data_IF_068180132789
#
_entry.id   IF_068180132789
#
_cell.length_a   1.000
_cell.length_b   1.000
_cell.length_c   1.000
_cell.angle_alpha   90.00
_cell.angle_beta   90.00
_cell.angle_gamma   90.00
#
_symmetry.space_group_name_H-M   'P 1'
#
loop_
_entity.id
_entity.type
_entity.pdbx_description
1 polymer ?
#
# COMPACT_ATOMS: atom_id res chain seq x y z
N UNK A 1 22.69 -12.03 -1.59
CA UNK A 1 22.51 -13.06 -2.57
C UNK A 1 21.07 -12.37 -3.33
N UNK A 2 21.17 -12.33 -4.39
CA UNK A 2 19.78 -11.68 -5.62
C UNK A 2 18.98 -12.95 -5.64
N UNK A 3 17.77 -12.27 -4.98
CA UNK A 3 16.10 -13.83 -4.96
C UNK A 3 16.32 -13.67 -6.35
N UNK A 4 16.20 -14.67 -7.35
CA UNK A 4 15.92 -14.49 -8.77
C UNK A 4 14.14 -14.43 -9.16
N UNK A 5 13.49 -14.52 -8.09
CA UNK A 5 12.20 -14.98 -8.63
C UNK A 5 11.77 -13.32 -8.08
N UNK A 6 10.72 -12.57 -8.74
CA UNK A 6 10.32 -11.36 -7.75
C UNK A 6 8.74 -11.45 -7.77
N UNK A 7 8.09 -11.20 -6.46
CA UNK A 7 7.13 -11.28 -6.48
C UNK A 7 6.07 -9.60 -5.95
N UNK A 8 4.81 -9.61 -6.92
CA UNK A 8 4.21 -8.51 -7.15
C UNK A 8 2.50 -8.88 -6.48
N UNK A 9 1.66 -7.67 -5.78
CA UNK A 9 0.48 -8.12 -5.72
C UNK A 9 -0.14 -6.89 -5.08
N UNK A 10 -1.41 -6.53 -5.23
CA UNK A 10 -2.20 -5.56 -4.74
C UNK A 10 -3.58 -5.94 -3.83
N UNK A 11 -3.18 -5.31 -2.39
CA UNK A 11 -3.92 -5.82 -1.41
C UNK A 11 -5.09 -4.69 -2.02
N UNK A 12 -6.37 -4.89 -2.11
CA UNK A 12 -7.22 -4.21 -1.84
C UNK A 12 -8.70 -5.26 -0.85
N UNK A 13 -9.77 -4.26 -1.03
CA UNK A 13 -10.74 -4.70 0.32
C UNK A 13 -12.34 -4.69 -0.68
N UNK A 14 -13.32 -4.58 0.48
CA UNK A 14 -14.20 -4.93 -0.53
C UNK A 14 -14.89 -2.65 -0.18
N UNK A 15 -14.66 -2.04 0.82
CA UNK A 15 -14.57 -1.12 0.83
C UNK A 15 -13.29 -0.48 1.88
N UNK A 16 -13.68 0.84 2.39
CA UNK A 16 -12.82 1.40 3.16
C UNK A 16 -12.96 0.26 4.92
N UNK A 17 -11.89 0.73 6.13
CA UNK A 17 -11.81 -0.24 7.09
C UNK A 17 -11.92 -1.62 7.45
N UNK A 18 -11.75 -2.24 6.11
CA UNK A 18 -11.59 -3.69 6.21
C UNK A 18 -9.87 -3.77 6.57
N UNK A 19 -9.56 -3.42 7.15
CA UNK A 19 -8.06 -3.52 7.53
C UNK A 19 -7.08 -3.45 6.53
N UNK A 20 -7.22 -3.10 5.03
CA UNK A 20 -6.20 -3.16 4.46
C UNK A 20 -4.46 -2.60 4.70
N UNK A 21 -4.36 -1.80 5.38
CA UNK A 21 -3.10 -0.57 5.65
C UNK A 21 -2.89 -1.42 6.90
N UNK A 22 -3.36 -2.45 7.78
CA UNK A 22 -2.56 -2.79 8.88
C UNK A 22 -2.17 -4.51 8.08
N UNK A 23 -2.56 -5.50 7.09
CA UNK A 23 -2.64 -6.13 6.73
C UNK A 23 -1.26 -5.87 5.80
N UNK A 24 -1.48 -4.95 4.56
CA UNK A 24 -0.03 -4.22 3.84
C UNK A 24 1.09 -3.82 4.54
N UNK A 25 0.99 -3.32 5.77
CA UNK A 25 2.08 -3.17 6.94
C UNK A 25 2.75 -4.28 7.50
N UNK A 26 2.33 -5.12 7.78
CA UNK A 26 2.39 -6.33 8.71
C UNK A 26 2.90 -7.48 6.83
N UNK A 27 2.56 -7.09 6.03
CA UNK A 27 3.08 -8.76 5.18
C UNK A 27 4.30 -7.79 4.50
N UNK A 28 3.92 -6.07 4.44
CA UNK A 28 5.60 -5.53 3.77
C UNK A 28 7.01 -5.48 4.77
N UNK A 29 6.54 -5.85 6.29
CA UNK A 29 7.47 -5.88 7.44
C UNK A 29 7.96 -7.35 7.14
N UNK A 30 7.04 -8.29 7.48
CA UNK A 30 7.47 -9.44 7.39
C UNK A 30 8.51 -9.45 6.62
N UNK A 31 7.98 -10.11 4.74
CA UNK A 31 8.73 -9.86 3.95
C UNK A 31 10.23 -9.34 3.82
N UNK A 32 10.26 -7.86 4.33
CA UNK A 32 11.54 -7.78 4.63
C UNK A 32 12.33 -8.21 5.53
N UNK A 33 11.40 -8.86 6.64
CA UNK A 33 12.39 -9.42 7.97
C UNK A 33 12.94 -10.67 7.18
N UNK A 34 12.21 -11.43 6.43
CA UNK A 34 12.88 -12.62 5.59
C UNK A 34 13.84 -12.37 4.14
N UNK A 35 14.13 -11.11 4.77
CA UNK A 35 15.55 -10.72 3.66
C UNK A 35 15.06 -9.99 2.65
N UNK A 36 14.08 -10.26 2.02
CA UNK A 36 13.07 -9.27 0.68
C UNK A 36 13.73 -7.98 0.77
N UNK A 37 14.00 -7.26 -0.95
CA UNK A 37 13.96 -6.07 -0.52
C UNK A 37 12.61 -5.76 -0.79
N UNK A 38 11.59 -5.09 -0.12
CA UNK A 38 10.77 -5.21 -0.71
C UNK A 38 10.33 -3.62 -1.13
N UNK A 39 9.57 -2.93 -2.00
CA UNK A 39 9.41 -1.97 -2.51
C UNK A 39 7.19 -1.64 -1.89
N UNK A 40 7.20 -0.72 -1.45
CA UNK A 40 5.86 0.22 -0.72
C UNK A 40 5.21 0.48 -2.39
N UNK A 41 3.81 0.23 -2.55
CA UNK A 41 3.21 1.76 -3.06
C UNK A 41 1.69 1.80 -2.75
N UNK A 42 1.29 2.81 -3.03
CA UNK A 42 -0.08 2.90 -2.24
C UNK A 42 -0.82 3.25 -3.66
N UNK A 43 -2.12 2.97 -3.92
CA UNK A 43 -3.10 3.85 -4.91
C UNK A 43 -3.91 5.18 -4.13
N UNK A 44 -4.15 5.89 -5.41
CA UNK A 44 -4.03 7.31 -4.99
C UNK A 44 -3.51 7.82 -4.31
N UNK A 45 -4.21 9.21 -4.17
CA UNK A 45 -3.24 10.45 -3.36
C UNK A 45 -3.47 10.77 -1.53
N UNK A 46 -2.36 9.38 -1.35
CA UNK A 46 -2.72 9.26 -0.44
C UNK A 46 -0.85 9.79 0.81
N UNK A 47 -0.94 10.32 1.53
CA UNK A 47 0.29 11.12 2.17
C UNK A 47 0.70 10.72 3.25
N UNK A 48 -0.64 9.20 4.04
CA UNK A 48 -0.60 9.07 5.33
C UNK A 48 0.40 7.51 5.14
N UNK A 49 -0.29 6.74 4.50
CA UNK A 49 0.06 5.49 4.18
C UNK A 49 1.21 4.94 3.18
N UNK A 50 1.66 5.61 2.61
CA UNK A 50 3.14 5.57 2.69
C UNK A 50 4.59 5.68 3.69
N UNK A 51 3.69 6.70 4.58
CA UNK A 51 4.94 6.64 5.38
C UNK A 51 5.29 5.27 6.32
N UNK A 52 3.89 4.60 6.70
CA UNK A 52 4.25 3.43 7.17
C UNK A 52 4.78 2.38 6.11
N UNK A 53 3.99 2.68 5.17
CA UNK A 53 4.80 1.32 4.28
C UNK A 53 6.53 1.39 3.90
N UNK A 54 6.78 3.11 3.88
CA UNK A 54 8.45 3.38 4.14
C UNK A 54 9.00 3.03 5.47
N UNK A 55 8.67 3.03 6.60
CA UNK A 55 9.13 2.23 7.94
C UNK A 55 8.89 0.99 7.85
N UNK A 56 7.75 0.39 7.17
CA UNK A 56 7.66 -0.96 7.62
C UNK A 56 8.75 -2.05 6.35
N UNK A 57 9.52 -1.16 5.25
CA UNK A 57 10.03 -2.06 4.35
C UNK A 57 11.71 -1.10 4.23
N UNK A 58 11.96 -0.18 4.84
CA UNK A 58 13.28 0.90 4.89
C UNK A 58 13.18 1.55 3.79
N UNK A 59 12.73 1.49 2.86
CA UNK A 59 12.93 1.93 1.62
C UNK A 59 11.09 3.11 1.16
N UNK A 60 11.85 4.18 0.95
CA UNK A 60 10.56 5.36 0.50
C UNK A 60 9.25 4.35 -0.62
N UNK A 61 8.44 5.14 -0.04
CA UNK A 61 7.09 4.37 -0.42
C UNK A 61 6.37 5.48 -1.64
N UNK A 62 5.77 4.55 -2.65
CA UNK A 62 5.50 5.68 -4.01
C UNK A 62 4.17 5.33 -3.83
N UNK A 63 3.62 6.84 -4.50
CA UNK A 63 1.81 6.74 -4.48
C UNK A 63 1.17 6.58 -6.07
N UNK A 64 0.50 5.58 -6.99
CA UNK A 64 0.21 5.19 -7.79
C UNK A 64 -1.16 5.90 -8.07
N UNK A 65 -1.57 6.71 -9.14
CA UNK A 65 -2.64 7.37 -9.51
C UNK A 65 -2.95 7.29 -10.65
N UNK A 66 -3.60 6.50 -11.46
CA UNK A 66 -3.62 6.83 -13.05
C UNK A 66 -4.82 7.53 -13.23
N UNK A 67 -5.44 8.40 -12.65
CA UNK A 67 -6.03 9.49 -12.84
C UNK A 67 -4.95 10.80 -13.24
N UNK A 68 -4.61 11.14 -12.28
CA UNK A 68 -3.32 11.61 -11.85
C UNK A 68 -2.50 12.08 -13.05
N UNK A 69 -1.29 10.64 -12.74
CA UNK A 69 -0.09 10.25 -14.21
C UNK A 69 -0.29 10.21 -15.27
N UNK A 70 -2.08 9.26 -15.23
CA UNK A 70 -2.14 8.56 -16.51
C UNK A 70 -1.50 6.70 -16.34
N UNK A 71 -2.03 5.73 -16.84
CA UNK A 71 -1.46 5.07 -17.10
C UNK A 71 0.03 4.35 -17.09
N UNK A 72 0.69 5.13 -18.32
CA UNK A 72 1.73 4.82 -18.71
C UNK A 72 3.07 5.63 -17.86
N UNK A 73 2.27 6.70 -16.84
CA UNK A 73 3.07 7.46 -15.70
C UNK A 73 3.56 6.02 -14.65
N UNK A 74 1.52 5.63 -14.39
CA UNK A 74 2.39 4.78 -13.41
C UNK A 74 3.05 3.70 -13.67
N UNK A 75 3.13 3.21 -14.49
CA UNK A 75 4.01 2.22 -14.99
C UNK A 75 5.14 2.85 -15.34
N UNK A 76 5.68 3.75 -15.40
CA UNK A 76 6.88 4.18 -15.56
C UNK A 76 7.61 4.32 -14.14
N UNK A 77 6.48 4.84 -12.96
CA UNK A 77 7.33 4.91 -11.83
C UNK A 77 7.10 3.67 -11.34
N UNK A 78 6.30 2.48 -11.66
CA UNK A 78 6.31 1.20 -10.97
C UNK A 78 7.64 0.71 -11.14
N UNK A 79 8.57 0.57 -12.85
CA UNK A 79 9.34 0.36 -13.06
C UNK A 79 10.25 0.80 -12.99
N UNK A 80 10.53 2.23 -12.44
CA UNK A 80 11.99 2.65 -12.26
C UNK A 80 11.93 2.67 -10.10
N UNK A 81 11.08 1.79 -9.74
CA UNK A 81 10.94 1.80 -8.09
C UNK A 81 11.03 0.08 -7.41
N UNK A 82 10.36 -0.39 -8.67
CA UNK A 82 10.61 -2.08 -8.06
C UNK A 82 11.61 -2.88 -8.90
N UNK A 83 12.53 -2.68 -9.77
CA UNK A 83 13.34 -2.98 -10.96
C UNK A 83 14.21 -3.69 -10.04
N UNK A 84 15.02 -3.10 -8.72
CA UNK A 84 16.00 -3.73 -7.80
C UNK A 84 15.08 -4.06 -6.83
N UNK A 85 13.92 -4.37 -6.35
CA UNK A 85 13.35 -5.11 -5.42
C UNK A 85 13.04 -6.37 -5.70
N UNK A 86 12.58 -7.49 -4.40
CA UNK A 86 12.49 -8.58 -4.37
C UNK A 86 10.63 -9.08 -4.36
N UNK A 87 9.87 -8.14 -3.94
CA UNK A 87 9.08 -8.20 -3.58
C UNK A 87 8.57 -6.70 -3.79
N UNK A 88 7.12 -6.25 -4.45
CA UNK A 88 5.98 -5.23 -4.51
C UNK A 88 4.97 -5.40 -4.16
N UNK A 89 4.68 -4.37 -2.79
CA UNK A 89 3.27 -4.63 -2.50
C UNK A 89 2.56 -3.15 -2.59
N UNK A 90 1.29 -3.60 -3.37
CA UNK A 90 0.75 -1.94 -3.64
C UNK A 90 -0.89 -1.90 -2.82
N UNK A 91 -0.97 -1.27 -1.77
CA UNK A 91 -1.93 -0.76 -0.78
C UNK A 91 -3.22 -0.12 -1.60
N UNK A 92 -4.04 -0.70 -2.22
CA UNK A 92 -4.92 -0.23 -2.93
C UNK A 92 -5.93 1.29 -1.74
N UNK A 93 -6.74 1.92 -2.27
CA UNK A 93 -7.36 3.09 -1.68
C UNK A 93 -8.98 2.30 -1.91
N UNK A 94 -9.88 2.73 -0.92
CA UNK A 94 -10.82 2.36 -1.08
C UNK A 94 -11.48 1.53 -0.81
N UNK A 95 -12.80 1.12 -1.57
CA UNK A 95 -13.04 -0.63 -2.12
C UNK A 95 -12.51 -0.80 -3.26
N UNK A 96 -12.18 -2.18 -3.91
CA UNK A 96 -11.39 -2.29 -5.09
C UNK A 96 -12.07 -1.64 -6.24
N UNK A 97 -13.60 -1.85 -6.25
CA UNK A 97 -13.97 -1.29 -7.19
C UNK A 97 -14.42 0.42 -7.49
N UNK A 98 -14.26 0.57 -6.02
CA UNK A 98 -14.22 2.10 -6.06
C UNK A 98 -13.75 2.95 -6.82
N UNK A 99 -14.40 4.00 -7.47
CA UNK A 99 -13.13 4.75 -8.15
C UNK A 99 -13.67 6.70 -8.24
N UNK A 100 -13.72 7.55 -8.47
CA UNK A 100 -14.06 8.96 -8.75
C UNK A 100 -15.31 8.64 -9.26
N UNK A 101 -15.67 8.57 -10.27
CA UNK A 101 -16.70 8.51 -11.08
C UNK A 101 -17.02 7.06 -11.25
N UNK A 102 -18.66 7.00 -11.07
CA UNK A 102 -19.13 5.48 -11.60
C UNK A 102 -19.29 4.98 -12.82
N UNK A 103 -18.66 5.84 -13.48
CA UNK A 103 -18.60 5.42 -15.36
C UNK A 103 -17.15 5.63 -15.66
N UNK A 104 -16.43 5.79 -14.87
CA UNK A 104 -14.43 5.76 -15.03
C UNK A 104 -13.60 5.13 -13.73
N UNK A 105 -13.25 4.19 -14.43
CA UNK A 105 -12.51 3.00 -13.53
C UNK A 105 -11.09 4.46 -12.91
N UNK A 106 -10.74 5.03 -13.68
CA UNK A 106 -9.22 5.78 -13.23
C UNK A 106 -9.67 6.19 -11.69
N UNK A 107 -8.43 6.08 -11.56
CA UNK A 107 -7.66 6.81 -9.93
C UNK A 107 -8.45 5.42 -8.97
N UNK A 108 -8.94 4.59 -9.35
CA UNK A 108 -9.34 3.49 -8.35
C UNK A 108 -8.04 2.42 -8.70
N UNK A 109 -8.49 1.59 -7.43
CA UNK A 109 -7.46 0.27 -7.25
C UNK A 109 -7.59 -0.65 -8.22
N UNK A 110 -8.60 -1.40 -8.89
CA UNK A 110 -8.72 -2.06 -9.68
C UNK A 110 -8.12 -1.41 -11.43
N UNK A 111 -7.99 -0.39 -11.22
CA UNK A 111 -7.16 0.23 -12.91
C UNK A 111 -5.94 0.26 -12.61
N UNK A 112 -5.11 0.36 -11.51
CA UNK A 112 -4.36 0.70 -11.19
C UNK A 112 -3.37 -0.65 -10.72
N UNK A 113 -4.05 -1.83 -10.18
CA UNK A 113 -3.90 -3.22 -10.30
C UNK A 113 -3.80 -3.59 -11.87
N UNK A 114 -4.83 -3.53 -12.79
CA UNK A 114 -4.90 -3.52 -14.34
C UNK A 114 -4.00 -2.82 -15.18
N UNK A 115 -3.69 -1.96 -14.55
CA UNK A 115 -2.16 -0.95 -15.33
C UNK A 115 -1.18 -2.13 -15.42
N UNK A 116 -0.91 -2.69 -14.48
CA UNK A 116 0.44 -3.08 -13.61
C UNK A 116 0.08 -4.55 -13.81
N UNK A 117 -1.27 -5.34 -14.27
CA UNK A 117 -1.37 -6.83 -14.20
C UNK A 117 -0.76 -7.13 -13.30
N UNK A 118 -1.42 -6.52 -12.11
CA UNK A 118 -0.68 -7.29 -10.73
C UNK A 118 -2.04 -8.10 -10.34
N UNK A 119 -1.80 -9.52 -9.65
CA UNK A 119 -2.88 -10.14 -9.07
C UNK A 119 -3.51 -9.36 -7.71
N UNK A 120 -4.84 -9.66 -7.21
CA UNK A 120 -5.57 -9.52 -6.35
C UNK A 120 -5.55 -10.27 -5.12
N UNK A 121 -5.39 -9.49 -3.62
CA UNK A 121 -5.54 -10.01 -2.63
C UNK A 121 -6.73 -9.23 -1.68
N UNK A 122 -7.41 -9.81 -1.39
CA UNK A 122 -8.96 -9.31 -1.01
C UNK A 122 -8.65 -9.52 0.46
N UNK A 123 -8.57 -8.40 1.55
CA UNK A 123 -8.95 -7.94 2.87
C UNK A 123 -10.34 -7.90 2.92
N UNK A 124 -10.79 -8.87 4.09
CA UNK A 124 -12.31 -8.30 4.29
C UNK A 124 -12.63 -8.58 5.73
N UNK A 125 -13.16 -8.20 6.26
CA UNK A 125 -13.68 -7.95 7.26
C UNK A 125 -14.84 -9.33 8.10
N UNK A 126 -14.21 -10.59 8.32
CA UNK A 126 -14.52 -11.78 8.65
C UNK A 126 -15.87 -11.60 10.00
N UNK A 127 -15.65 -11.03 10.82
CA UNK A 127 -16.35 -10.98 11.78
C UNK A 127 -17.92 -11.00 11.52
N UNK A 128 -18.20 -11.81 11.92
CA UNK A 128 -20.02 -12.46 11.74
C UNK A 128 -19.93 -13.42 10.54
N UNK A 129 -19.55 -13.40 9.74
CA UNK A 129 -19.23 -14.02 8.92
C UNK A 129 -19.27 -15.56 9.09
N UNK A 130 -19.79 -16.49 8.28
CA UNK A 130 -19.25 -17.78 8.05
C UNK A 130 -19.53 -18.39 6.50
N UNK A 131 -20.85 -19.42 6.10
CA UNK A 131 -20.96 -19.29 4.47
C UNK A 131 -21.49 -18.13 3.83
N UNK A 132 -21.70 -17.20 4.07
CA UNK A 132 -21.73 -15.66 3.53
C UNK A 132 -20.65 -15.29 2.68
N UNK A 133 -19.51 -15.92 3.37
CA UNK A 133 -17.69 -15.07 2.61
C UNK A 133 -17.75 -15.49 1.11
N UNK A 134 -18.88 -17.12 1.01
CA UNK A 134 -18.61 -17.20 -0.32
C UNK A 134 -19.13 -16.46 -1.37
N UNK A 135 -20.38 -15.86 -1.29
CA UNK A 135 -21.31 -14.90 -1.96
C UNK A 135 -20.44 -13.77 -2.19
N UNK A 136 -19.79 -13.00 -0.77
CA UNK A 136 -18.83 -11.73 -0.91
C UNK A 136 -17.36 -12.30 -1.87
N UNK A 137 -16.99 -13.66 -1.98
CA UNK A 137 -15.29 -13.23 -2.32
C UNK A 137 -15.85 -14.06 -4.19
N UNK A 138 -17.14 -14.63 -4.15
CA UNK A 138 -17.57 -15.03 -5.59
C UNK A 138 -18.00 -13.56 -6.43
N UNK A 139 -18.96 -12.40 -5.74
CA UNK A 139 -19.02 -11.76 -6.43
C UNK A 139 -17.93 -11.10 -7.07
N UNK A 140 -16.96 -10.33 -5.76
CA UNK A 140 -15.36 -9.60 -6.16
C UNK A 140 -14.45 -10.50 -7.58
N UNK A 141 -14.80 -11.70 -7.45
CA UNK A 141 -13.98 -12.31 -8.19
C UNK A 141 -14.31 -12.64 -10.03
N UNK A 142 -15.93 -12.61 -9.56
CA UNK A 142 -16.57 -11.97 -10.94
C UNK A 142 -16.30 -11.07 -11.45
N UNK A 143 -16.66 -9.88 -10.54
CA UNK A 143 -16.52 -8.60 -11.37
C UNK A 143 -15.02 -7.84 -11.81
N UNK A 144 -14.18 -8.72 -10.81
CA UNK A 144 -12.44 -8.70 -10.99
C UNK A 144 -12.21 -8.96 -12.47
N UNK A 145 -13.20 -10.42 -12.86
CA UNK A 145 -12.74 -10.59 -14.34
C UNK A 145 -12.85 -9.87 -15.10
N UNK A 146 -14.06 -9.34 -14.76
CA UNK A 146 -15.13 -8.27 -15.96
C UNK A 146 -14.18 -6.72 -15.80
N UNK A 147 -13.40 -6.56 -14.76
CA UNK A 147 -12.91 -5.50 -14.97
C UNK A 147 -11.21 -5.48 -15.60
N UNK A 148 -10.86 -6.65 -15.95
CA UNK A 148 -9.74 -7.28 -16.35
C UNK A 148 -8.69 -7.05 -15.25
N UNK A 149 -9.08 -7.59 -13.91
CA UNK A 149 -8.02 -8.10 -12.66
C UNK A 149 -8.33 -9.31 -12.14
N UNK A 150 -7.20 -10.15 -12.03
CA UNK A 150 -7.35 -11.57 -11.00
C UNK A 150 -7.15 -11.61 -9.50
N UNK A 151 -8.49 -12.09 -8.94
CA UNK A 151 -8.21 -12.01 -8.00
C UNK A 151 -7.85 -13.56 -7.54
N UNK A 152 -6.47 -13.45 -6.33
CA UNK A 152 -6.09 -15.04 -6.41
C UNK A 152 -5.82 -15.38 -4.61
N UNK A 153 -6.54 -14.69 -4.13
CA UNK A 153 -6.17 -14.87 -2.83
C UNK A 153 -7.50 -13.68 -2.06
N UNK A 154 -7.70 -14.96 -0.72
CA UNK A 154 -8.32 -13.19 0.09
C UNK A 154 -7.75 -13.99 1.72
N UNK A 155 -7.53 -12.44 2.25
CA UNK A 155 -7.42 -12.89 3.95
C UNK A 155 -8.70 -12.00 4.67
N UNK A 156 -9.36 -12.48 6.12
CA UNK A 156 -9.93 -12.37 6.56
C UNK A 156 -9.21 -11.65 7.54
N UNK A 157 -10.37 -10.27 7.82
CA UNK A 157 -9.76 -9.68 9.13
C UNK A 157 -10.93 -9.76 10.11
N UNK A 158 -10.39 -9.46 11.48
CA UNK A 158 -10.80 -9.56 12.68
C UNK A 158 -11.79 -11.08 12.96
N UNK A 159 -11.20 -11.64 13.13
CA UNK A 159 -11.55 -12.99 13.21
C UNK A 159 -11.51 -13.76 14.78
N UNK A 160 -12.72 -14.58 15.29
CA UNK A 160 -12.86 -14.29 16.47
C UNK A 160 -12.18 -15.51 17.19
N UNK A 161 -11.91 -16.59 16.19
CA UNK A 161 -11.16 -17.98 16.97
C UNK A 161 -10.87 -18.79 15.76
N UNK A 162 -9.83 -19.50 16.02
CA UNK A 162 -9.52 -20.38 14.64
C UNK A 162 -10.08 -21.64 14.24
N UNK A 163 -11.49 -21.95 14.90
CA UNK A 163 -12.70 -22.83 14.22
C UNK A 163 -13.15 -21.99 13.13
N UNK A 164 -13.59 -20.16 13.67
CA UNK A 164 -13.66 -19.35 12.90
C UNK A 164 -13.40 -19.45 11.57
N UNK A 165 -11.71 -19.00 11.61
CA UNK A 165 -11.01 -19.30 10.13
C UNK A 165 -10.93 -20.55 9.63
N UNK A 166 -11.78 -21.59 10.31
CA UNK A 166 -11.53 -23.01 9.35
C UNK A 166 -12.67 -22.86 8.83
N UNK A 167 -14.28 -22.32 9.53
CA UNK A 167 -15.25 -22.53 8.89
C UNK A 167 -15.00 -21.54 7.62
N UNK A 168 -14.67 -20.36 7.41
CA UNK A 168 -14.44 -19.29 6.63
C UNK A 168 -13.40 -19.90 5.32
N UNK A 169 -11.77 -20.62 5.62
CA UNK A 169 -11.50 -21.61 4.57
C UNK A 169 -12.26 -22.47 4.22
N UNK A 170 -12.73 -23.41 4.82
CA UNK A 170 -13.63 -24.61 4.13
C UNK A 170 -14.74 -23.94 3.48
N UNK A 171 -15.74 -23.09 4.06
CA UNK A 171 -16.27 -22.52 2.79
C UNK A 171 -15.94 -21.96 1.13
N UNK A 172 -14.72 -21.04 1.35
CA UNK A 172 -14.21 -20.78 -0.05
C UNK A 172 -13.48 -22.25 -0.55
N UNK A 173 -13.34 -22.64 -0.10
CA UNK A 173 -12.45 -23.99 -0.68
C UNK A 173 -13.45 -25.07 -1.53
N UNK A 174 -14.83 -25.53 -0.82
CA UNK A 174 -15.89 -26.13 -1.36
C UNK A 174 -16.25 -25.08 -2.16
N UNK A 175 -16.16 -23.67 -2.71
CA UNK A 175 -17.41 -23.30 -3.27
C UNK A 175 -16.15 -22.96 -4.73
N UNK A 176 -14.63 -23.86 -4.40
CA UNK A 176 -13.81 -23.40 -5.81
C UNK A 176 -13.59 -21.75 -5.77
N UNK A 177 -13.42 -20.85 -4.94
CA UNK A 177 -13.26 -19.60 -4.69
C UNK A 177 -11.79 -19.52 -4.27
N UNK A 178 -11.34 -18.53 -4.48
CA UNK A 178 -9.74 -17.95 -4.25
C UNK A 178 -9.16 -18.04 -2.59
N UNK A 179 -8.42 -19.39 -2.74
CA UNK A 179 -8.03 -19.33 -1.46
C UNK A 179 -7.90 -18.50 -0.08
N UNK A 180 -8.37 -18.75 1.23
CA UNK A 180 -8.22 -18.31 2.10
C UNK A 180 -6.46 -18.74 2.60
N UNK A 181 -5.56 -16.78 2.67
CA UNK A 181 -4.91 -16.96 2.53
C UNK A 181 -3.92 -17.14 4.16
N UNK A 182 -5.05 -16.92 4.89
CA UNK A 182 -4.87 -16.72 6.29
C UNK A 182 -6.25 -15.81 6.73
N UNK A 183 -6.21 -16.12 8.52
CA UNK A 183 -7.46 -15.11 9.39
C UNK A 183 -6.98 -13.92 10.21
N UNK A 184 -6.86 -12.94 10.00
CA UNK A 184 -6.42 -12.21 11.34
C UNK A 184 -7.47 -11.67 12.35
N UNK A 185 -6.47 -12.03 14.03
CA UNK A 185 -7.27 -11.98 15.11
C UNK A 185 -7.80 -10.44 15.76
N UNK A 186 -8.76 -10.63 15.90
CA UNK A 186 -9.09 -8.59 16.68
C UNK A 186 -8.23 -8.46 17.42
N UNK A 187 -7.41 -7.56 17.58
CA UNK A 187 -6.89 -7.06 18.64
C UNK A 187 -6.46 -5.55 18.48
N UNK A 188 -6.65 -5.01 19.78
CA UNK A 188 -6.30 -3.18 19.91
C UNK A 188 -5.41 -2.79 19.54
N UNK A 189 -4.04 -3.61 19.96
CA UNK A 189 -2.94 -3.51 19.79
C UNK A 189 -2.21 -3.41 18.54
N UNK A 190 -2.83 -3.82 17.50
CA UNK A 190 -2.73 -3.46 16.22
C UNK A 190 -3.48 -2.65 15.52
N UNK A 191 -3.88 -2.26 16.20
CA UNK A 191 -4.73 -0.59 15.66
C UNK A 191 -4.12 0.74 14.87
N UNK A 192 -4.17 0.93 13.95
CA UNK A 192 -3.65 2.18 13.52
C UNK A 192 -4.47 3.29 14.23
N UNK A 193 -2.94 4.49 15.56
CA UNK A 193 -4.08 5.21 15.39
C UNK A 193 -4.97 6.19 14.60
N UNK A 194 -6.27 6.51 15.30
CA UNK A 194 -6.96 7.48 13.99
C UNK A 194 -7.28 8.70 14.62
N UNK A 195 -7.18 9.80 14.09
CA UNK A 195 -7.92 11.45 14.37
C UNK A 195 -8.95 11.53 13.79
N UNK A 196 -9.74 12.55 14.07
CA UNK A 196 -11.35 12.59 13.52
C UNK A 196 -11.55 12.80 11.86
N UNK A 197 -9.79 13.09 11.41
CA UNK A 197 -10.27 13.19 10.01
C UNK A 197 -9.24 11.75 9.19
N UNK A 198 -8.80 10.42 9.61
CA UNK A 198 -8.41 9.76 9.07
C UNK A 198 -6.62 9.41 10.15
N UNK A 199 -5.86 8.65 9.81
CA UNK A 199 -4.98 8.52 10.46
C UNK A 199 -4.07 9.33 10.84
N UNK A 200 -3.03 8.90 11.66
CA UNK A 200 -1.65 10.22 11.77
C UNK A 200 -0.47 9.38 11.03
N UNK A 201 0.57 10.38 10.55
CA UNK A 201 1.92 10.19 9.86
C UNK A 201 2.59 9.19 10.99
N UNK A 202 3.12 8.12 10.53
CA UNK A 202 3.95 7.00 11.28
C UNK A 202 4.83 8.09 12.10
N UNK A 203 5.71 9.25 11.99
CA UNK A 203 6.00 9.81 13.27
C UNK A 203 5.13 10.21 14.11
N UNK A 204 4.29 10.90 14.06
CA UNK A 204 3.29 11.21 15.07
C UNK A 204 2.40 10.20 15.86
N UNK A 205 2.54 9.51 15.04
CA UNK A 205 1.45 8.32 15.70
C UNK A 205 2.31 7.20 16.74
N UNK A 206 3.68 7.70 16.78
CA UNK A 206 4.62 6.74 17.91
C UNK A 206 4.92 5.38 17.47
N UNK A 207 4.73 5.80 16.15
CA UNK A 207 4.96 4.03 15.31
C UNK A 207 6.64 3.63 15.51
N UNK A 208 6.30 2.68 16.54
CA UNK A 208 7.71 1.94 16.96
C UNK A 208 8.21 0.87 16.07
N UNK A 209 10.12 0.62 15.90
CA UNK A 209 9.97 -0.54 14.95
C UNK A 209 9.46 -1.83 15.98
N UNK A 210 9.27 -1.99 17.25
CA UNK A 210 9.15 -3.09 18.01
C UNK A 210 7.23 -3.02 17.82
N UNK A 211 6.52 -2.32 17.58
CA UNK A 211 4.97 -2.21 16.78
C UNK A 211 5.03 -3.10 15.57
N UNK A 212 5.99 -2.91 14.51
CA UNK A 212 6.27 -3.00 12.90
C UNK A 212 6.56 -4.55 13.01
N UNK A 213 7.55 -4.97 14.01
CA UNK A 213 8.15 -6.35 13.97
C UNK A 213 6.47 -7.25 14.96
N UNK A 214 5.76 -6.55 16.03
CA UNK A 214 4.64 -7.46 16.59
C UNK A 214 3.53 -7.49 15.31
N UNK A 215 3.71 -6.85 14.39
CA UNK A 215 2.95 -6.43 12.81
C UNK A 215 3.06 -7.95 11.89
N UNK A 216 4.35 -7.78 11.72
CA UNK A 216 5.11 -8.49 11.31
C UNK A 216 4.71 -10.03 11.77
N UNK A 217 5.20 -10.41 13.14
CA UNK A 217 4.71 -11.48 13.82
C UNK A 217 3.26 -11.92 13.85
N UNK A 218 2.12 -11.30 13.67
CA UNK A 218 1.25 -11.46 13.80
C UNK A 218 1.25 -12.10 12.05
N UNK A 219 1.65 -11.30 10.75
CA UNK A 219 1.07 -11.50 9.64
C UNK A 219 2.01 -13.39 9.56
N UNK A 220 3.30 -13.45 9.69
CA UNK A 220 4.09 -14.92 10.00
C UNK A 220 3.11 -15.79 10.85
N UNK A 221 2.47 -15.86 11.85
CA UNK A 221 1.63 -16.64 12.77
C UNK A 221 -0.09 -16.86 12.20
N UNK A 222 -0.28 -15.96 11.35
CA UNK A 222 -1.74 -15.93 10.79
C UNK A 222 -1.84 -16.04 9.50
N UNK A 223 -0.78 -15.43 8.59
CA UNK A 223 -0.75 -15.71 7.15
C UNK A 223 -0.25 -16.66 6.39
N UNK A 224 -0.54 -17.70 5.34
CA UNK A 224 0.41 -18.32 4.74
C UNK A 224 1.05 -17.50 3.68
N UNK A 225 2.29 -17.14 4.28
CA UNK A 225 2.98 -16.01 3.29
C UNK A 225 3.62 -17.29 2.06
N UNK A 226 4.39 -18.07 1.97
CA UNK A 226 4.56 -18.65 1.41
C UNK A 226 3.63 -18.93 0.01
N UNK A 227 2.35 -19.37 0.40
CA UNK A 227 1.21 -19.65 -0.91
C UNK A 227 0.92 -18.52 -1.24
N UNK A 228 0.89 -17.28 -0.74
CA UNK A 228 0.89 -15.75 -0.99
C UNK A 228 2.22 -15.28 -2.21
N UNK A 229 2.93 -15.57 -2.00
CA UNK A 229 4.50 -15.64 -2.78
C UNK A 229 4.31 -16.45 -3.83
N UNK A 230 4.36 -17.95 -3.84
CA UNK A 230 3.74 -18.63 -4.82
C UNK A 230 2.65 -18.32 -5.98
N UNK A 231 1.15 -17.65 -5.58
CA UNK A 231 0.33 -17.00 -6.53
C UNK A 231 0.73 -15.44 -7.02
N UNK A 232 1.84 -15.15 -6.18
CA UNK A 232 2.12 -13.87 -6.90
C UNK A 232 3.20 -13.70 -7.33
N UNK A 233 4.04 -14.44 -8.05
CA UNK A 233 4.82 -14.82 -8.81
C UNK A 233 5.23 -14.10 -10.01
N UNK A 234 5.33 -13.12 -10.27
CA UNK A 234 5.52 -11.84 -11.39
C UNK A 234 6.95 -11.90 -11.93
N UNK A 235 7.49 -11.30 -13.21
CA UNK A 235 8.19 -10.92 -14.17
C UNK A 235 8.72 -9.73 -13.35
N UNK A 236 10.09 -9.53 -12.97
CA UNK A 236 10.78 -8.00 -12.42
C UNK A 236 10.51 -7.27 -13.55
N UNK A 237 10.25 -5.76 -13.52
CA UNK A 237 10.56 -5.02 -13.91
C UNK A 237 11.69 -4.62 -14.48
N UNK A 238 12.23 -4.50 -15.35
CA UNK A 238 13.61 -3.82 -16.28
C UNK A 238 14.04 -2.35 -15.43
N UNK A 239 15.33 -2.12 -15.40
CA UNK A 239 15.36 -0.86 -15.35
C UNK A 239 15.57 0.31 -16.40
N UNK A 240 14.28 1.09 -15.66
CA UNK A 240 14.17 2.38 -16.70
C UNK A 240 15.13 3.23 -17.41
N UNK A 241 15.30 3.54 -18.49
CA UNK A 241 15.97 4.31 -19.30
C UNK A 241 15.69 5.53 -18.21
N UNK A 242 17.00 6.34 -17.59
CA UNK A 242 17.00 7.81 -17.26
C UNK A 242 15.40 8.45 -17.92
N UNK A 243 15.06 8.83 -16.46
CA UNK A 243 14.00 10.12 -16.82
C UNK A 243 13.81 11.13 -17.03
N UNK A 244 14.92 11.60 -17.12
CA UNK A 244 15.30 13.21 -17.18
C UNK A 244 16.18 13.19 -18.07
N UNK A 245 16.21 13.93 -18.94
CA UNK A 245 17.60 14.67 -19.80
C UNK A 245 18.57 15.18 -19.38
N UNK A 246 19.74 15.19 -19.34
CA UNK A 246 20.59 16.20 -18.49
C UNK A 246 20.87 17.62 -18.88
N UNK A 247 19.89 17.80 -19.53
CA UNK A 247 20.11 19.49 -20.51
C UNK A 247 19.05 19.97 -19.95
N UNK A 248 18.21 20.10 -18.62
CA UNK A 248 17.10 20.98 -18.35
C UNK A 248 18.24 21.82 -17.06
N UNK A 249 18.35 23.33 -17.31
CA UNK A 249 19.09 23.94 -16.26
C UNK A 249 17.97 23.80 -14.82
N UNK A 250 18.79 23.93 -13.65
CA UNK A 250 18.43 24.02 -12.45
C UNK A 250 17.39 24.80 -12.36
N UNK A 251 16.15 24.84 -11.76
CA UNK A 251 15.13 25.57 -11.45
C UNK A 251 16.17 26.61 -10.20
N UNK A 252 15.75 28.02 -10.33
CA UNK A 252 16.27 29.13 -9.41
C UNK A 252 15.11 28.86 -7.77
N UNK A 253 14.95 28.29 -7.55
CA UNK A 253 13.73 28.24 -6.65
C UNK A 253 13.95 26.53 -6.03
N UNK A 254 14.36 26.65 -4.45
CA UNK A 254 14.51 25.71 -3.65
C UNK A 254 13.21 25.65 -3.16
N UNK A 255 13.16 23.99 -2.73
CA UNK A 255 11.81 23.28 -1.99
C UNK A 255 12.03 23.83 -0.31
N UNK A 256 11.16 24.00 0.60
CA UNK A 256 11.18 24.05 1.64
C UNK A 256 10.54 22.78 2.37
N UNK A 257 11.04 22.27 3.29
CA UNK A 257 10.74 21.16 3.91
C UNK A 257 10.39 21.74 5.17
N UNK A 258 8.61 21.61 5.96
CA UNK A 258 8.25 22.15 7.66
C UNK A 258 7.95 21.06 8.00
N UNK A 259 8.14 20.84 9.52
CA UNK A 259 7.31 20.02 10.25
C UNK A 259 5.95 20.30 10.20
N UNK A 260 5.23 21.25 10.05
CA UNK A 260 3.60 21.75 9.95
C UNK A 260 3.41 21.52 8.69
N UNK A 261 4.06 21.04 7.40
CA UNK A 261 3.73 20.97 6.00
C UNK A 261 4.24 19.51 5.58
N UNK A 262 3.59 18.63 6.00
CA UNK A 262 4.44 17.03 6.11
C UNK A 262 4.04 16.59 4.72
N UNK A 263 2.79 16.73 3.67
CA UNK A 263 2.57 16.62 3.10
C UNK A 263 3.12 16.32 1.86
N UNK A 264 4.23 15.79 1.42
CA UNK A 264 5.31 15.90 0.10
C UNK A 264 4.73 14.44 -0.28
N UNK A 265 4.29 14.24 -1.68
CA UNK A 265 5.07 13.39 -2.85
C UNK A 265 6.31 12.88 -2.67
N UNK A 266 6.70 11.35 -1.90
CA UNK A 266 8.43 11.42 -2.45
C UNK A 266 8.99 11.34 -3.51
N UNK A 267 8.35 11.07 -4.95
CA UNK A 267 8.29 11.60 -6.12
C UNK A 267 8.58 12.65 -6.74
N UNK A 268 7.81 13.45 -6.12
CA UNK A 268 7.65 15.25 -6.67
C UNK A 268 9.14 15.55 -5.53
N UNK A 269 9.62 15.47 -4.95
CA UNK A 269 10.66 15.49 -4.29
C UNK A 269 12.09 15.67 -5.11
N UNK A 270 11.43 13.91 -5.10
CA UNK A 270 13.33 13.14 -5.97
C UNK A 270 13.16 13.98 -7.36
N UNK A 271 12.10 14.13 -8.10
CA UNK A 271 12.27 14.81 -9.15
C UNK A 271 12.73 16.18 -9.40
N UNK A 272 12.57 17.48 -8.26
CA UNK A 272 13.19 18.40 -8.20
C UNK A 272 14.17 18.07 -8.01
N UNK A 273 15.10 17.58 -6.65
CA UNK A 273 16.33 17.01 -6.37
C UNK A 273 16.87 16.93 -8.03
N UNK A 274 16.42 15.81 -8.68
CA UNK A 274 17.60 15.42 -9.57
C UNK A 274 17.56 16.48 -10.42
N UNK A 275 16.56 17.41 -10.90
CA UNK A 275 16.78 19.09 -11.67
C UNK A 275 17.58 20.17 -10.67
N UNK A 276 18.20 19.44 -9.62
CA UNK A 276 19.10 20.34 -9.48
C UNK A 276 18.57 21.25 -7.81
N UNK A 277 17.81 21.15 -7.32
CA UNK A 277 16.88 22.13 -6.32
C UNK A 277 17.39 21.82 -4.87
N UNK A 278 17.90 22.29 -4.31
CA UNK A 278 18.44 22.47 -3.06
C UNK A 278 16.88 22.30 -1.77
N UNK A 279 16.86 20.98 -1.83
CA UNK A 279 16.54 21.07 0.02
C UNK A 279 16.96 22.30 0.85
N UNK A 280 16.48 22.92 1.12
CA UNK A 280 16.86 23.87 2.64
C UNK A 280 15.58 23.04 3.53
N UNK A 281 16.23 22.37 4.18
CA UNK A 281 15.89 21.96 6.00
C UNK A 281 15.93 22.85 6.88
N UNK A 282 14.93 23.54 7.16
CA UNK A 282 15.03 24.50 8.67
C UNK A 282 14.03 25.56 8.41
N UNK A 283 13.05 25.87 8.94
CA UNK A 283 12.80 26.81 9.47
C UNK A 283 12.65 26.51 11.31
N UNK A 284 13.03 27.24 12.09
CA UNK A 284 12.36 27.56 13.36
C UNK A 284 11.30 27.30 13.63
N UNK A 285 10.80 26.47 14.72
CA UNK A 285 9.54 25.66 15.31
C UNK A 285 8.69 27.30 15.06
N UNK A 286 7.30 27.19 14.54
CA UNK A 286 6.20 28.31 15.17
C UNK A 286 6.17 28.95 16.15
N UNK A 287 6.88 29.16 16.98
CA UNK A 287 6.78 29.23 18.75
C UNK A 287 7.63 30.53 18.69
N UNK A 288 8.80 30.86 17.24
CA UNK A 288 9.67 31.85 17.38
C UNK A 288 9.22 33.12 16.82
N UNK A 289 7.90 32.76 16.04
CA UNK A 289 7.47 33.89 15.54
C UNK A 289 5.96 34.43 17.13
N UNK A 290 6.68 35.34 17.76
CA UNK A 290 5.96 36.43 18.44
C UNK A 290 4.40 37.01 18.30
N UNK A 291 3.53 37.22 18.73
CA UNK A 291 2.48 37.68 18.67
C UNK A 291 2.94 39.37 17.27
N UNK A 292 2.68 39.03 15.95
CA UNK A 292 2.71 40.40 15.19
C UNK A 292 2.21 41.52 15.97
N UNK A 293 3.38 43.00 16.06
CA UNK A 293 3.20 44.21 16.41
C UNK A 293 1.72 44.31 14.81
N UNK A 294 0.65 44.75 15.72
CA UNK A 294 0.44 45.49 14.62
C UNK A 294 0.63 46.78 14.77
N UNK A 295 1.36 47.43 14.41
CA UNK A 295 1.18 49.04 14.34
C UNK A 295 0.44 49.49 13.53
N UNK A 296 -0.13 50.97 14.06
CA UNK A 296 -1.41 51.41 13.50
C UNK A 296 -0.87 52.15 12.36
#
# INVERSE_FOLDING_TARGET
MQHTTFHAFCIAAPRSGEGKTTASIALMRALARRGLRVQGFKCGPDYIDPTFHAQATGRPACNLDTWMMGRDGVRALWDSRAHDADAAVCEGVMGLFDSRDPGDPAGGTADCARALGLPIVLVFNGRGMAGSVAALVAGFQLHAVRMGVRLVGAIANNVGSPRHADILRETLERSNLPPLLGALPRREEWRLPERQLGLLPSEEAGTTAAWLDALAEMAEQHLDIDRLLALTTSKRPEAPAPLLSENVPPPAHGHRQRQGLCFYYEENERVLRSQGMGTRSRFPPLADYGPGRHSA
#
